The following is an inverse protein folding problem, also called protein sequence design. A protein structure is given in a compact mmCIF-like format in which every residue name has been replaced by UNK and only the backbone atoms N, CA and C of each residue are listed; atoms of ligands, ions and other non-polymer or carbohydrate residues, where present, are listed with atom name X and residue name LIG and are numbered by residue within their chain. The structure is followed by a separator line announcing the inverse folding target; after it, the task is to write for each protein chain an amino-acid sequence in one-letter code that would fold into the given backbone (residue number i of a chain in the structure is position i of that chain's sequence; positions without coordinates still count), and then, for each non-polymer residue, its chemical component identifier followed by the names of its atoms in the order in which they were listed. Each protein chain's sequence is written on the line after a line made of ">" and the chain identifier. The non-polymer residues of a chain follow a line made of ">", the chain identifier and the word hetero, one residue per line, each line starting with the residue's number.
data_IF_347014981304
#
_entry.id   IF_347014981304
#
_cell.length_a   1.000
_cell.length_b   1.000
_cell.length_c   1.000
_cell.angle_alpha   90.00
_cell.angle_beta   90.00
_cell.angle_gamma   90.00
#
_symmetry.space_group_name_H-M   'P 1'
#
loop_
_entity.id
_entity.type
_entity.pdbx_description
1 polymer ?
#
# COMPACT_ATOMS: atom_id res chain seq x y z
N UNK A 1 -5.88 -6.28 13.35
CA UNK A 1 -6.17 -5.65 12.50
C UNK A 1 -5.44 -6.47 11.07
N UNK A 2 -6.72 -7.24 10.46
CA UNK A 2 -6.75 -7.69 9.48
C UNK A 2 -6.49 -7.75 8.01
N UNK A 3 -5.59 -7.78 6.85
CA UNK A 3 -5.62 -7.39 5.66
C UNK A 3 -6.92 -8.51 4.69
N UNK A 4 -7.94 -8.12 4.45
CA UNK A 4 -8.95 -8.78 3.63
C UNK A 4 -8.45 -8.88 2.35
N UNK A 5 -8.34 -7.74 1.21
CA UNK A 5 -7.42 -7.76 0.23
C UNK A 5 -6.76 -6.77 -0.16
N UNK A 6 -5.94 -7.56 -1.03
CA UNK A 6 -4.63 -6.21 -1.11
C UNK A 6 -4.24 -7.30 -2.73
N UNK A 7 -4.87 -6.31 -3.61
CA UNK A 7 -4.43 -6.41 -4.78
C UNK A 7 -2.90 -5.97 -5.31
N UNK A 8 -2.40 -6.70 -5.86
CA UNK A 8 -1.04 -6.55 -6.47
C UNK A 8 -0.72 -5.20 -7.14
N UNK A 9 0.38 -4.31 -6.58
CA UNK A 9 0.51 -3.11 -7.66
C UNK A 9 0.86 -3.39 -9.13
N UNK A 10 0.15 -2.52 -10.03
CA UNK A 10 0.85 -3.26 -11.63
C UNK A 10 2.26 -2.54 -11.35
N UNK A 11 3.17 -3.03 -12.02
CA UNK A 11 4.52 -2.91 -12.47
C UNK A 11 4.53 -2.10 -13.14
N UNK A 12 5.52 -1.14 -12.95
CA UNK A 12 5.64 -0.11 -14.44
C UNK A 12 6.85 -0.46 -15.45
N UNK A 13 5.82 -0.18 -16.57
CA UNK A 13 6.22 -0.86 -17.89
C UNK A 13 7.92 -0.57 -17.95
N UNK A 14 8.53 0.96 -17.84
CA UNK A 14 9.83 1.04 -17.96
C UNK A 14 10.80 0.72 -16.89
N UNK A 15 10.11 0.88 -16.17
CA UNK A 15 11.05 -0.29 -14.70
C UNK A 15 11.39 -1.85 -15.43
N UNK A 16 9.89 -2.71 -15.77
CA UNK A 16 10.43 -4.16 -16.40
C UNK A 16 11.23 -3.77 -17.44
N UNK A 17 11.16 -2.80 -18.62
CA UNK A 17 12.45 -3.04 -19.63
C UNK A 17 13.08 -2.59 -18.97
N UNK A 18 14.08 -1.60 -18.25
CA UNK A 18 15.03 -1.67 -17.94
C UNK A 18 15.46 -2.39 -16.58
N UNK A 19 14.74 -3.43 -16.03
CA UNK A 19 14.97 -4.41 -14.90
C UNK A 19 15.16 -3.65 -13.90
N UNK A 20 14.83 -2.40 -13.38
CA UNK A 20 14.75 -2.18 -12.19
C UNK A 20 13.82 -2.74 -11.20
N UNK A 21 13.94 -2.51 -10.01
CA UNK A 21 13.12 -3.13 -8.99
C UNK A 21 13.50 -2.31 -7.87
N UNK A 22 12.55 -2.50 -6.56
CA UNK A 22 13.04 -1.85 -5.88
C UNK A 22 12.04 -2.07 -4.43
N UNK A 23 11.06 -0.59 -3.78
CA UNK A 23 10.42 -1.06 -2.77
C UNK A 23 9.87 0.70 -2.57
N UNK A 24 8.50 0.25 -1.41
CA UNK A 24 8.37 1.48 -1.23
C UNK A 24 7.65 1.59 0.12
N UNK A 25 7.62 1.99 0.89
CA UNK A 25 7.22 2.49 2.27
C UNK A 25 6.13 3.28 2.22
N UNK A 26 4.91 3.48 2.73
CA UNK A 26 3.69 3.93 2.53
C UNK A 26 3.06 4.06 3.85
N UNK A 27 2.72 4.96 4.54
CA UNK A 27 1.14 5.24 5.97
C UNK A 27 0.15 5.87 5.35
N UNK A 28 -0.72 5.44 5.98
CA UNK A 28 -2.20 5.89 5.62
C UNK A 28 -3.04 5.34 6.74
N UNK A 29 -3.87 6.24 6.81
CA UNK A 29 -5.45 5.37 8.04
C UNK A 29 -6.28 4.34 7.30
N UNK A 30 -6.80 3.59 8.02
CA UNK A 30 -7.42 2.79 7.78
C UNK A 30 -9.11 3.48 8.26
N UNK A 31 -10.27 3.77 7.91
CA UNK A 31 -11.50 3.96 8.30
C UNK A 31 -12.24 2.47 8.90
N UNK A 32 -13.62 3.21 9.46
CA UNK A 32 -14.09 2.51 9.82
C UNK A 32 -15.13 1.25 9.33
N UNK A 33 -14.96 1.70 8.28
CA UNK A 33 -15.48 0.69 6.60
C UNK A 33 -14.24 -0.30 6.45
N UNK A 34 -12.92 0.23 6.65
CA UNK A 34 -11.86 -0.88 6.52
C UNK A 34 -11.19 0.11 5.17
N UNK A 35 -11.35 1.12 4.67
CA UNK A 35 -10.93 1.85 3.36
C UNK A 35 -9.89 2.22 4.08
N UNK A 36 -8.72 2.37 2.60
CA UNK A 36 -7.36 3.28 3.08
C UNK A 36 -7.59 4.52 2.52
N UNK A 37 -7.66 5.54 3.76
CA UNK A 37 -7.21 6.95 4.02
C UNK A 37 -6.27 7.77 3.72
N UNK A 38 -5.91 8.78 2.58
CA UNK A 38 -5.19 9.58 2.31
C UNK A 38 -3.49 8.87 2.24
N UNK A 39 -3.59 7.41 1.13
CA UNK A 39 -2.27 7.38 1.54
C UNK A 39 -0.83 8.03 1.14
N UNK A 40 0.20 8.22 1.37
CA UNK A 40 1.12 8.79 0.92
C UNK A 40 2.85 7.93 1.23
N UNK A 41 3.58 8.14 0.25
CA UNK A 41 4.80 7.33 0.36
C UNK A 41 5.95 7.93 1.64
N UNK A 42 6.25 7.32 2.31
CA UNK A 42 7.40 7.80 3.23
C UNK A 42 8.36 7.47 2.82
N UNK A 43 9.09 6.48 2.43
CA UNK A 43 10.00 6.28 1.43
C UNK A 43 10.04 5.17 0.44
N UNK A 44 11.33 5.36 -0.77
CA UNK A 44 11.10 4.58 -1.76
C UNK A 44 12.30 4.49 -2.23
N UNK A 45 12.61 3.44 -2.80
CA UNK A 45 14.27 3.32 -3.36
C UNK A 45 13.95 2.17 -4.67
N UNK A 46 14.16 2.84 -6.00
CA UNK A 46 15.13 4.15 -6.13
C UNK A 46 13.70 5.49 -6.15
N UNK A 47 13.94 6.35 -5.27
CA UNK A 47 12.86 7.24 -5.38
C UNK A 47 11.75 7.68 -7.27
N UNK A 48 11.11 7.57 -6.74
CA UNK A 48 10.25 8.60 -7.50
C UNK A 48 9.46 7.34 -8.61
N UNK A 49 10.41 5.88 -8.33
CA UNK A 49 9.80 5.22 -9.81
C UNK A 49 8.32 4.69 -9.67
N UNK A 50 8.24 3.94 -8.07
CA UNK A 50 7.25 3.22 -8.10
C UNK A 50 6.31 3.96 -7.50
N UNK A 51 6.78 4.93 -6.57
CA UNK A 51 5.39 5.75 -6.17
C UNK A 51 3.76 5.79 -6.36
N UNK A 52 3.44 6.09 -7.82
CA UNK A 52 2.23 6.05 -7.85
C UNK A 52 1.30 4.82 -7.87
N UNK A 53 2.49 3.86 -8.89
CA UNK A 53 1.91 2.37 -8.49
C UNK A 53 1.90 2.13 -7.32
N UNK A 54 2.60 2.40 -6.40
CA UNK A 54 2.15 1.97 -4.90
C UNK A 54 1.34 2.58 -4.55
N UNK A 55 0.57 3.86 -4.49
CA UNK A 55 -0.32 4.63 -4.05
C UNK A 55 -1.78 3.99 -4.53
N UNK A 56 -1.62 3.85 -5.94
CA UNK A 56 -2.21 3.39 -6.72
C UNK A 56 -3.45 2.21 -6.04
N UNK A 57 -2.07 0.97 -5.94
CA UNK A 57 -2.57 -0.58 -5.21
C UNK A 57 -2.84 -0.22 -4.00
N UNK A 58 -2.56 0.60 -2.83
CA UNK A 58 -2.88 0.33 -1.51
C UNK A 58 -4.74 1.46 -1.43
N UNK A 59 -4.45 1.94 -2.44
CA UNK A 59 -6.22 2.63 -2.60
C UNK A 59 -7.11 1.62 -2.50
N UNK A 60 -6.70 0.40 -3.46
CA UNK A 60 -7.93 -0.86 -3.54
C UNK A 60 -7.48 -1.63 -2.31
N UNK A 61 -6.80 -1.20 -1.26
CA UNK A 61 -6.38 -2.54 -0.53
C UNK A 61 -7.81 -2.13 0.93
N UNK A 62 -7.99 -3.75 1.12
CA UNK A 62 -9.33 -3.58 2.37
C UNK A 62 -8.86 -4.18 3.86
N UNK A 63 -9.21 -3.21 5.06
CA UNK A 63 -8.84 -4.10 5.80
C UNK A 63 -10.12 -4.54 7.16
N UNK A 64 -10.28 -5.39 7.68
CA UNK A 64 -11.05 -5.43 8.77
C UNK A 64 -10.58 -4.72 9.88
N UNK A 65 -11.03 -3.53 9.81
CA UNK A 65 -10.96 -2.49 11.12
C UNK A 65 -10.99 -3.37 12.57
N UNK A 66 -10.25 -3.08 13.79
CA UNK A 66 -10.67 -3.67 15.00
C UNK A 66 -11.74 -2.73 15.43
N UNK A 67 -12.10 -3.27 16.57
CA UNK A 67 -13.82 -3.42 17.45
C UNK A 67 -13.19 -2.94 18.56
N UNK A 68 -13.65 -1.99 19.16
CA UNK A 68 -13.99 -1.36 20.62
C UNK A 68 -15.45 -1.64 21.38
N UNK A 69 -16.10 -2.78 21.99
CA UNK A 69 -17.10 -2.60 22.39
C UNK A 69 -17.87 -2.99 20.91
N UNK A 70 -17.71 -3.73 20.54
CA UNK A 70 -18.55 -4.38 19.16
C UNK A 70 -18.64 -3.24 17.61
N UNK A 71 -18.00 -1.91 17.87
CA UNK A 71 -18.04 -0.75 17.35
C UNK A 71 -16.66 -1.14 16.39
N UNK A 72 -16.69 -0.47 15.15
CA UNK A 72 -15.77 -0.19 13.98
C UNK A 72 -14.80 0.82 14.83
N UNK A 73 -13.81 0.88 14.58
CA UNK A 73 -12.91 1.49 15.38
C UNK A 73 -11.79 2.29 13.96
N UNK A 74 -11.62 3.69 13.92
CA UNK A 74 -10.70 3.68 12.77
C UNK A 74 -9.32 3.59 13.37
N UNK A 75 -8.09 3.41 12.38
CA UNK A 75 -6.33 3.55 12.65
C UNK A 75 -5.88 4.35 12.18
N UNK A 76 -5.43 5.19 12.61
CA UNK A 76 -4.12 6.15 12.35
C UNK A 76 -2.53 5.31 11.62
N UNK A 77 -1.91 6.03 11.11
CA UNK A 77 -0.56 5.97 10.69
C UNK A 77 -0.83 4.28 10.68
N UNK A 78 -1.18 3.80 10.09
CA UNK A 78 -0.83 2.40 9.12
C UNK A 78 0.45 2.54 8.77
N UNK A 79 2.09 1.56 8.72
CA UNK A 79 2.44 1.99 7.77
C UNK A 79 2.76 0.37 7.24
N UNK A 80 3.15 0.26 5.89
CA UNK A 80 3.58 -0.95 4.94
C UNK A 80 4.61 -0.81 4.25
N UNK A 81 5.33 -2.10 3.82
CA UNK A 81 5.91 -2.02 2.43
C UNK A 81 5.48 -2.89 1.58
N UNK A 82 5.57 -2.35 0.44
CA UNK A 82 5.55 -2.91 -0.72
C UNK A 82 6.45 -2.66 -1.78
N UNK A 83 7.23 -4.13 -1.96
CA UNK A 83 8.24 -4.84 -2.73
C UNK A 83 7.96 -5.00 -4.63
N UNK A 84 8.88 -4.30 -4.99
CA UNK A 84 8.69 -4.60 -6.74
C UNK A 84 9.72 -5.51 -7.18
N UNK A 85 9.49 -6.65 -7.67
CA UNK A 85 10.54 -7.62 -7.72
C UNK A 85 10.31 -8.39 -9.11
N UNK A 86 11.19 -8.76 -9.87
CA UNK A 86 11.22 -9.04 -11.56
C UNK A 86 11.09 -10.71 -11.03
N UNK A 87 10.18 -11.31 -11.85
CA UNK A 87 10.04 -12.59 -11.85
C UNK A 87 11.97 -13.21 -12.65
N UNK A 88 11.99 -14.05 -12.45
CA UNK A 88 13.15 -14.45 -13.76
C UNK A 88 13.22 -15.80 -14.49
#
# INVERSE_FOLDING_TARGET
>A
MTRISSPAPEYPRRAIRLGVEGSVRLEFDVDTDGSVLDPYVVESSPAGVFDRAAIKAVRKFLYQPPTYNGTSVKVNNVQIDLTFKLAN
#
